data_IF_492610641653
#
_entry.id   IF_492610641653
#
_cell.length_a   1.000
_cell.length_b   1.000
_cell.length_c   1.000
_cell.angle_alpha   90.00
_cell.angle_beta   90.00
_cell.angle_gamma   90.00
#
_symmetry.space_group_name_H-M   'P 1'
#
loop_
_entity.id
_entity.type
_entity.pdbx_description
1 polymer ?
#
# COMPACT_ATOMS: atom_id res chain seq x y z
N UNK A 1 -15.57 12.47 12.66
CA UNK A 1 -15.38 12.00 11.72
C UNK A 1 -14.44 10.48 11.66
N UNK A 2 -15.34 9.45 11.42
CA UNK A 2 -16.73 8.92 10.88
C UNK A 2 -15.93 7.52 10.21
N UNK A 3 -15.50 6.53 11.03
CA UNK A 3 -15.16 4.75 9.87
C UNK A 3 -15.76 4.74 9.13
N UNK A 4 -15.10 4.62 7.91
CA UNK A 4 -16.11 3.50 6.87
C UNK A 4 -16.89 2.28 6.89
N UNK A 5 -18.36 3.13 7.40
CA UNK A 5 -19.39 1.84 7.57
C UNK A 5 -19.05 1.32 5.87
N UNK A 6 -18.77 -0.25 5.90
CA UNK A 6 -18.54 -0.91 4.83
C UNK A 6 -19.58 -2.22 5.30
N UNK A 7 -21.20 -1.68 4.35
CA UNK A 7 -21.86 -3.00 4.72
C UNK A 7 -22.05 -3.88 3.84
N UNK A 8 -20.36 -4.87 3.74
CA UNK A 8 -20.75 -6.33 3.13
C UNK A 8 -22.03 -7.22 3.38
N UNK A 9 -22.42 -7.30 2.65
CA UNK A 9 -23.68 -8.21 2.35
C UNK A 9 -23.58 -9.14 3.41
N UNK A 10 -24.01 -9.33 4.69
CA UNK A 10 -24.26 -10.11 5.82
C UNK A 10 -25.37 -11.24 4.86
N UNK A 11 -24.29 -12.25 3.76
CA UNK A 11 -25.03 -13.88 3.37
C UNK A 11 -25.62 -14.14 4.91
N UNK A 12 -26.69 -14.04 5.46
CA UNK A 12 -27.63 -14.76 6.28
C UNK A 12 -28.51 -15.57 5.44
N UNK A 13 -28.03 -16.44 4.39
CA UNK A 13 -28.92 -16.97 4.14
C UNK A 13 -29.09 -18.42 4.60
N UNK A 14 -29.10 -18.68 5.96
CA UNK A 14 -29.41 -19.88 6.96
C UNK A 14 -29.74 -19.30 8.25
N UNK A 15 -29.51 -18.15 9.15
CA UNK A 15 -30.02 -17.84 10.36
C UNK A 15 -29.64 -16.31 10.41
N UNK A 16 -31.27 -16.18 10.84
CA UNK A 16 -31.12 -14.23 11.33
C UNK A 16 -30.84 -14.11 12.81
N UNK A 17 -30.98 -15.15 13.75
CA UNK A 17 -30.51 -14.88 14.89
C UNK A 17 -28.75 -15.14 15.13
N UNK A 18 -28.02 -15.63 13.90
CA UNK A 18 -26.25 -15.98 14.25
C UNK A 18 -26.07 -15.01 14.46
N UNK A 19 -24.73 -15.09 15.16
CA UNK A 19 -23.97 -13.47 16.04
C UNK A 19 -23.37 -13.04 14.73
N UNK A 20 -23.69 -11.65 14.65
CA UNK A 20 -23.23 -11.04 13.35
C UNK A 20 -21.93 -10.71 13.47
N UNK A 21 -21.03 -11.64 12.36
CA UNK A 21 -19.39 -11.46 11.93
C UNK A 21 -18.88 -10.24 11.96
N UNK A 22 -17.95 -10.12 13.09
CA UNK A 22 -17.36 -8.74 13.74
C UNK A 22 -16.55 -8.57 12.16
N UNK A 23 -16.47 -7.19 12.19
CA UNK A 23 -15.66 -6.24 11.53
C UNK A 23 -14.15 -7.18 11.30
N UNK A 24 -13.36 -7.76 12.49
CA UNK A 24 -12.34 -8.66 12.14
C UNK A 24 -12.43 -9.78 11.52
N UNK A 25 -13.72 -10.25 11.91
CA UNK A 25 -14.24 -11.64 10.84
C UNK A 25 -14.57 -11.32 9.41
N UNK A 26 -14.82 -9.88 9.26
CA UNK A 26 -15.05 -9.81 7.33
C UNK A 26 -13.20 -9.37 6.92
N UNK A 27 -12.49 -9.13 7.91
CA UNK A 27 -10.95 -8.36 7.73
C UNK A 27 -10.16 -9.88 7.39
N UNK A 28 -10.67 -11.01 8.07
CA UNK A 28 -10.20 -11.92 8.33
C UNK A 28 -10.70 -13.05 6.81
N UNK A 29 -11.75 -12.96 6.43
CA UNK A 29 -12.44 -13.38 5.72
C UNK A 29 -11.89 -12.84 4.15
N UNK A 30 -12.00 -11.62 3.77
CA UNK A 30 -10.85 -11.14 2.93
C UNK A 30 -9.47 -11.30 2.68
N UNK A 31 -8.92 -11.36 4.15
CA UNK A 31 -7.56 -11.58 4.03
C UNK A 31 -7.14 -13.51 3.83
N UNK A 32 -7.77 -13.93 4.15
CA UNK A 32 -7.73 -15.39 3.95
C UNK A 32 -7.48 -15.54 2.33
N UNK A 33 -7.52 -14.96 1.31
CA UNK A 33 -7.52 -14.88 -0.19
C UNK A 33 -6.31 -14.66 -0.37
N UNK A 34 -5.36 -13.60 0.40
CA UNK A 34 -4.05 -13.46 0.70
C UNK A 34 -3.37 -14.39 1.05
N UNK A 35 -3.82 -15.75 1.82
CA UNK A 35 -2.46 -17.12 1.94
C UNK A 35 -2.42 -17.65 0.76
N UNK A 36 -3.51 -17.47 -0.28
CA UNK A 36 -3.22 -17.95 -1.81
C UNK A 36 -2.22 -17.18 -2.54
N UNK A 37 -2.27 -16.33 -2.53
CA UNK A 37 -1.48 -15.22 -3.03
C UNK A 37 0.40 -15.11 -2.78
N UNK A 38 0.57 -16.15 -1.40
CA UNK A 38 1.72 -15.88 -0.83
C UNK A 38 2.66 -17.47 -1.18
N UNK A 39 1.70 -18.38 -2.09
CA UNK A 39 1.85 -19.74 -2.50
C UNK A 39 2.95 -20.53 -1.46
N UNK A 40 2.65 -20.37 -0.20
CA UNK A 40 3.21 -21.08 1.03
C UNK A 40 4.52 -20.51 0.82
N UNK A 41 4.75 -19.56 0.55
CA UNK A 41 6.06 -18.89 0.27
C UNK A 41 5.67 -17.99 2.06
N UNK A 42 6.50 -17.36 3.09
CA UNK A 42 6.30 -16.32 3.93
C UNK A 42 6.19 -15.25 3.33
N UNK A 43 5.17 -14.30 4.00
CA UNK A 43 4.93 -13.01 3.21
C UNK A 43 4.00 -12.38 4.96
N UNK A 44 3.91 -10.81 3.95
CA UNK A 44 3.51 -10.26 4.70
C UNK A 44 2.04 -9.22 3.95
N UNK A 45 1.24 -9.26 5.08
CA UNK A 45 -0.46 -8.86 4.91
C UNK A 45 -0.28 -7.63 5.76
N UNK A 46 -0.23 -6.23 4.93
CA UNK A 46 -0.80 -4.96 5.83
C UNK A 46 -2.32 -4.66 5.50
N UNK A 47 -2.65 -4.45 7.00
CA UNK A 47 -3.99 -3.41 6.07
C UNK A 47 -3.78 -2.20 6.32
N UNK A 48 -3.83 -1.53 5.52
CA UNK A 48 -3.45 0.31 5.56
C UNK A 48 -4.68 1.42 5.30
N UNK A 49 -5.66 1.35 6.18
CA UNK A 49 -6.45 2.80 5.73
C UNK A 49 -7.57 1.18 4.38
N UNK A 50 -7.42 2.12 3.61
CA UNK A 50 -7.91 1.92 2.30
C UNK A 50 -7.80 0.45 1.57
N UNK A 51 -6.44 0.03 1.94
CA UNK A 51 -5.33 -0.43 1.03
C UNK A 51 -4.91 -1.80 1.84
N UNK A 52 -5.07 -2.44 0.67
CA UNK A 52 -4.74 -4.08 1.47
C UNK A 52 -3.33 -4.21 0.75
N UNK A 53 -1.92 -3.88 0.89
CA UNK A 53 -1.19 -4.70 0.05
C UNK A 53 -0.57 -5.58 0.61
N UNK A 54 -0.75 -6.98 -0.50
CA UNK A 54 -0.02 -8.36 -0.77
C UNK A 54 1.24 -8.54 -1.26
N UNK A 55 2.62 -8.84 -0.28
CA UNK A 55 3.65 -8.73 -1.39
C UNK A 55 4.71 -9.89 -0.65
N UNK A 56 5.81 -10.34 -1.37
CA UNK A 56 6.32 -11.68 -0.68
C UNK A 56 7.84 -10.75 -0.21
N UNK A 57 7.40 -10.81 0.59
CA UNK A 57 8.50 -10.09 2.19
C UNK A 57 10.22 -10.45 2.12
N UNK A 58 10.43 -11.54 1.30
CA UNK A 58 11.42 -12.43 1.43
C UNK A 58 11.96 -11.73 0.19
N UNK A 59 11.38 -10.72 -0.78
CA UNK A 59 12.81 -10.07 -1.45
C UNK A 59 12.74 -8.27 -1.45
N UNK A 60 11.99 -8.05 -0.31
CA UNK A 60 11.68 -6.56 0.44
C UNK A 60 13.66 -6.09 0.54
N UNK A 61 13.96 -5.13 0.19
CA UNK A 61 14.95 -4.44 0.39
C UNK A 61 14.55 -3.07 1.07
N UNK A 62 15.36 -2.96 2.60
CA UNK A 62 14.91 -1.77 3.16
C UNK A 62 16.22 -1.06 3.32
N UNK A 63 16.68 0.04 3.49
CA UNK A 63 17.83 0.67 3.41
C UNK A 63 17.94 0.91 5.03
N UNK A 64 19.51 0.78 4.95
CA UNK A 64 19.84 0.29 6.80
C UNK A 64 19.98 1.80 7.30
N UNK A 65 20.03 2.60 7.13
CA UNK A 65 20.09 4.47 7.94
C UNK A 65 19.17 5.29 7.26
N UNK A 66 17.97 4.79 6.52
CA UNK A 66 16.90 5.72 6.74
C UNK A 66 15.47 5.04 6.70
N UNK A 67 14.63 5.82 6.68
CA UNK A 67 13.14 5.38 7.13
C UNK A 67 13.17 5.39 4.96
N UNK A 68 11.95 4.47 5.09
CA UNK A 68 10.86 4.17 3.60
C UNK A 68 9.84 4.00 3.57
N UNK A 69 9.47 4.37 2.27
CA UNK A 69 7.75 4.65 2.05
C UNK A 69 7.72 3.17 1.26
N UNK A 70 6.66 2.36 1.64
CA UNK A 70 6.42 1.59 0.88
C UNK A 70 5.59 1.78 -0.41
N UNK A 71 5.60 1.80 -1.58
CA UNK A 71 4.74 1.80 -2.37
C UNK A 71 4.19 1.02 -3.54
N UNK A 72 3.50 1.20 -4.33
CA UNK A 72 2.51 0.28 -5.29
C UNK A 72 1.92 1.40 -6.56
N UNK A 73 2.53 0.74 -7.57
CA UNK A 73 1.88 1.36 -8.87
C UNK A 73 0.52 1.09 -9.38
N UNK A 74 -0.42 2.74 -8.74
CA UNK A 74 -1.58 2.62 -9.02
C UNK A 74 -2.25 3.30 -10.42
N UNK A 75 -2.99 3.10 -11.39
CA UNK A 75 -4.00 4.04 -12.24
C UNK A 75 -4.20 5.28 -12.12
N UNK A 76 -4.02 6.00 -12.88
CA UNK A 76 -4.46 7.68 -12.68
C UNK A 76 -5.74 7.87 -12.06
N UNK A 77 -6.85 7.29 -12.57
CA UNK A 77 -8.33 7.48 -12.12
C UNK A 77 -7.90 6.70 -10.27
N UNK A 78 -7.58 5.95 -9.97
CA UNK A 78 -7.71 5.47 -8.38
C UNK A 78 -6.66 6.85 -8.20
N UNK A 79 -5.72 7.12 -8.63
CA UNK A 79 -4.41 8.29 -7.94
C UNK A 79 -4.92 9.70 -7.59
N UNK A 80 -6.53 9.89 -8.40
CA UNK A 80 -6.93 11.42 -7.91
C UNK A 80 -7.98 11.42 -6.51
N UNK A 81 -7.53 9.41 -5.81
CA UNK A 81 -8.75 9.67 -4.54
C UNK A 81 -7.84 9.57 -3.45
N UNK A 82 -6.53 9.47 -3.81
CA UNK A 82 -5.33 8.82 -2.82
C UNK A 82 -4.33 9.89 -2.55
N UNK A 83 -3.13 9.36 -1.81
CA UNK A 83 -1.69 10.13 -1.56
C UNK A 83 -0.85 9.27 -2.97
N UNK A 84 -0.07 10.05 -3.51
CA UNK A 84 0.80 9.74 -4.47
C UNK A 84 2.16 10.08 -3.76
N UNK A 85 3.02 9.26 -4.28
CA UNK A 85 4.74 9.49 -3.65
C UNK A 85 5.09 10.18 -4.99
N UNK A 86 5.97 11.42 -5.41
CA UNK A 86 6.56 11.84 -6.46
C UNK A 86 8.22 10.92 -5.74
N UNK A 87 8.72 10.16 -6.59
CA UNK A 87 10.03 9.11 -6.59
C UNK A 87 10.81 10.14 -7.48
N UNK A 88 12.10 10.29 -6.78
CA UNK A 88 13.48 10.91 -7.66
C UNK A 88 13.52 9.88 -8.89
N UNK A 89 13.97 10.54 -9.96
CA UNK A 89 14.69 9.93 -11.39
C UNK A 89 16.30 9.12 -11.24
N UNK A 90 16.31 10.00 -9.87
CA UNK A 90 18.23 9.48 -9.48
C UNK A 90 17.43 8.18 -7.97
N UNK A 91 18.04 6.76 -8.51
CA UNK A 91 17.59 5.89 -7.33
C UNK A 91 18.40 4.71 -7.44
N UNK A 92 18.39 3.58 -6.99
CA UNK A 92 18.95 2.45 -7.30
C UNK A 92 17.34 1.56 -8.38
N UNK A 93 17.76 1.47 -9.78
CA UNK A 93 16.58 0.78 -9.94
C UNK A 93 17.33 -0.57 -10.66
N UNK A 94 16.73 -1.93 -10.16
CA UNK A 94 17.48 -3.73 -11.14
C UNK A 94 15.86 -3.43 -11.47
N UNK A 95 15.96 -5.37 -11.65
CA UNK A 95 15.05 -5.94 -12.34
C UNK A 95 13.79 -6.19 -11.38
N UNK A 96 14.53 -6.83 -10.05
CA UNK A 96 13.79 -6.61 -8.71
C UNK A 96 12.98 -5.82 -7.75
N UNK A 97 13.55 -5.06 -7.82
CA UNK A 97 13.43 -3.64 -7.01
C UNK A 97 14.04 -2.06 -7.50
N UNK A 98 13.49 -0.99 -6.98
CA UNK A 98 13.77 0.61 -7.01
C UNK A 98 13.62 0.95 -5.65
N UNK A 99 14.34 1.77 -5.45
CA UNK A 99 14.61 2.06 -4.61
C UNK A 99 15.12 4.00 -4.56
N UNK A 100 13.93 4.59 -4.40
CA UNK A 100 14.51 6.20 -4.62
C UNK A 100 14.24 7.33 -3.89
N UNK A 101 14.67 8.43 -3.70
CA UNK A 101 14.74 9.63 -2.65
C UNK A 101 13.44 9.77 -3.05
N UNK A 102 11.97 10.46 -2.47
CA UNK A 102 11.04 10.94 -1.87
C UNK A 102 11.37 12.09 -2.40
N UNK A 103 10.72 12.83 -3.48
CA UNK A 103 11.01 14.34 -3.57
C UNK A 103 10.07 15.10 -3.62
N UNK A 104 8.42 14.57 -3.00
CA UNK A 104 7.01 15.03 -3.10
C UNK A 104 6.13 13.55 -2.92
N UNK A 105 4.68 14.66 -2.05
CA UNK A 105 3.63 13.98 -1.49
C UNK A 105 2.22 14.68 -2.26
N UNK A 106 2.04 14.09 -3.21
CA UNK A 106 0.43 14.64 -3.58
C UNK A 106 -0.47 14.29 -3.18
N UNK A 107 -1.34 14.77 -2.38
CA UNK A 107 -2.61 14.38 -1.86
C UNK A 107 -4.02 14.54 -2.80
N UNK A 108 -4.66 13.70 -3.29
CA UNK A 108 -5.52 13.61 -4.01
C UNK A 108 -5.10 14.35 -5.32
N UNK A 109 -4.05 13.98 -6.12
CA UNK A 109 -3.42 14.89 -7.27
C UNK A 109 -4.42 14.96 -8.63
N UNK A 110 -4.71 16.10 -9.27
CA UNK A 110 -5.70 16.08 -10.19
C UNK A 110 -4.56 15.38 -11.49
N UNK A 111 -4.84 15.44 -12.74
CA UNK A 111 -3.88 15.04 -13.78
C UNK A 111 -2.76 15.73 -13.93
N UNK A 112 -3.27 17.18 -14.47
CA UNK A 112 -2.49 18.24 -14.19
C UNK A 112 -1.29 18.04 -13.20
N UNK A 113 -1.67 18.09 -11.81
CA UNK A 113 -0.63 18.41 -10.63
C UNK A 113 0.49 16.57 -11.01
N UNK A 114 -0.33 15.88 -11.51
CA UNK A 114 1.14 14.48 -11.48
C UNK A 114 1.26 14.49 -12.51
N UNK A 115 0.87 15.24 -13.94
CA UNK A 115 1.80 15.57 -14.91
C UNK A 115 3.04 16.36 -14.75
N UNK A 116 2.98 17.90 -14.28
CA UNK A 116 3.48 19.07 -13.85
C UNK A 116 4.60 18.16 -12.83
N UNK A 117 3.91 17.72 -11.90
CA UNK A 117 4.70 16.93 -10.55
C UNK A 117 6.00 15.56 -11.17
N UNK A 118 5.31 15.16 -12.52
CA UNK A 118 6.43 13.78 -13.25
C UNK A 118 5.89 13.06 -12.09
N UNK A 119 4.84 12.38 -11.66
CA UNK A 119 4.20 11.60 -10.80
C UNK A 119 4.35 10.65 -11.28
N UNK A 120 4.02 10.61 -12.86
CA UNK A 120 3.62 9.46 -14.04
C UNK A 120 4.62 8.87 -14.22
N UNK A 121 4.77 7.48 -13.85
CA UNK A 121 6.07 6.33 -14.34
C UNK A 121 5.75 6.17 -15.90
N UNK A 122 6.69 5.57 -16.46
CA UNK A 122 6.87 5.18 -17.83
C UNK A 122 5.83 4.26 -18.43
N UNK A 123 4.93 3.46 -17.68
CA UNK A 123 4.07 2.67 -17.92
C UNK A 123 2.52 3.66 -17.81
N UNK A 124 2.77 4.63 -17.43
CA UNK A 124 1.48 5.00 -17.31
C UNK A 124 0.59 5.34 -15.53
N UNK A 125 1.39 4.62 -14.80
CA UNK A 125 0.99 4.67 -13.74
C UNK A 125 1.73 5.50 -12.35
N UNK A 126 1.07 5.40 -11.10
CA UNK A 126 2.17 6.62 -10.37
C UNK A 126 1.69 5.74 -9.33
N UNK A 127 2.58 6.49 -8.10
CA UNK A 127 3.10 5.58 -7.13
C UNK A 127 2.13 5.69 -5.53
N UNK A 128 1.33 4.61 -5.40
CA UNK A 128 0.82 4.83 -4.18
C UNK A 128 0.93 5.02 -2.69
N UNK A 129 1.25 6.38 -1.94
CA UNK A 129 1.56 5.97 -0.55
C UNK A 129 0.58 5.20 0.11
N UNK A 130 1.30 4.27 0.46
CA UNK A 130 0.49 2.88 1.56
C UNK A 130 0.29 2.99 2.72
N UNK A 131 0.94 4.14 3.46
CA UNK A 131 1.08 4.58 4.50
C UNK A 131 1.34 3.84 5.14
N UNK A 132 2.66 3.53 4.68
CA UNK A 132 4.15 1.58 5.59
C UNK A 132 5.22 2.40 4.99
N UNK A 133 5.39 2.81 6.26
CA UNK A 133 6.73 3.20 6.63
C UNK A 133 7.64 2.54 7.99
N UNK A 134 9.10 2.67 7.05
CA UNK A 134 9.97 1.24 7.94
C UNK A 134 10.80 2.81 8.09
N UNK A 135 11.52 2.84 9.49
CA UNK A 135 12.20 3.55 9.91
C UNK A 135 13.28 3.09 11.04
N UNK A 136 14.48 3.25 10.36
CA UNK A 136 15.98 2.58 11.12
C UNK A 136 16.42 3.94 12.33
N UNK A 137 16.37 3.12 13.34
CA UNK A 137 17.25 4.48 14.51
C UNK A 137 18.62 4.30 13.76
N UNK A 138 18.80 5.37 14.02
CA UNK A 138 20.54 5.76 13.77
C UNK A 138 21.22 5.57 15.38
N UNK A 139 22.21 4.30 15.05
CA UNK A 139 22.82 4.06 16.39
C UNK A 139 24.00 5.26 16.59
N UNK A 140 23.44 6.03 17.66
CA UNK A 140 24.82 7.47 17.70
C UNK A 140 26.26 6.69 17.55
N UNK A 141 27.05 7.36 16.71
CA UNK A 141 28.05 7.53 16.92
C UNK A 141 28.33 7.91 18.50
N UNK A 142 29.45 6.96 18.69
CA UNK A 142 29.80 7.39 20.31
C UNK A 142 30.93 7.78 20.27
#
# INVERSE_FOLDING_TARGET
>A
MGKVFLPLPYLAADNPDGPVPLFFDRILAISSSARQAFKNKGGILIMTRDFLPCFDGSTMILPDDSGCIITGPITLDIAANHGVVVASSDGITNDDYSICLVENLLQKPTLTELTEGHAILHDRRTLLDTGIINSSKRQGMG
#
